data_IF_914355243020
#
_entry.id   IF_914355243020
#
_cell.length_a   1.000
_cell.length_b   1.000
_cell.length_c   1.000
_cell.angle_alpha   90.00
_cell.angle_beta   90.00
_cell.angle_gamma   90.00
#
_symmetry.space_group_name_H-M   'P 1'
#
loop_
_entity.id
_entity.type
_entity.pdbx_description
1 polymer ?
#
# COMPACT_ATOMS: atom_id res chain seq x y z
N UNK A 1 41.47 -30.05 33.51
CA UNK A 1 40.11 -30.56 33.66
C UNK A 1 39.63 -29.90 33.11
N UNK A 2 39.94 -28.11 32.10
CA UNK A 2 39.06 -27.29 31.82
C UNK A 2 39.07 -27.71 29.33
N UNK A 3 39.89 -28.40 29.34
CA UNK A 3 39.93 -28.57 28.06
C UNK A 3 38.41 -29.67 27.57
N UNK A 4 37.52 -30.52 28.28
CA UNK A 4 37.10 -30.88 27.90
C UNK A 4 35.51 -30.38 27.62
N UNK A 5 35.19 -29.21 28.74
CA UNK A 5 34.04 -28.58 29.35
C UNK A 5 34.02 -27.35 27.89
N UNK A 6 35.28 -27.00 27.50
CA UNK A 6 35.39 -26.13 26.29
C UNK A 6 35.07 -26.89 25.20
N UNK A 7 35.12 -28.08 25.22
CA UNK A 7 35.10 -28.99 23.44
C UNK A 7 33.43 -29.36 23.16
N UNK A 8 32.99 -29.50 24.26
CA UNK A 8 31.38 -29.47 24.79
C UNK A 8 31.17 -28.38 24.05
N UNK A 9 31.06 -26.58 25.00
CA UNK A 9 30.68 -25.97 24.38
C UNK A 9 30.98 -25.74 22.90
N UNK A 10 31.59 -25.85 22.21
CA UNK A 10 31.96 -25.71 20.30
C UNK A 10 31.12 -26.44 19.95
N UNK A 11 30.81 -27.85 20.59
CA UNK A 11 30.24 -28.92 19.79
C UNK A 11 29.20 -28.51 19.65
N UNK A 12 27.92 -27.65 21.04
CA UNK A 12 27.03 -27.60 21.28
C UNK A 12 26.72 -26.39 19.94
N UNK A 13 27.52 -25.44 20.06
CA UNK A 13 27.68 -24.44 19.66
C UNK A 13 27.44 -24.32 18.03
N UNK A 14 28.29 -25.33 17.85
CA UNK A 14 28.48 -25.85 16.32
C UNK A 14 26.89 -26.37 15.81
N UNK A 15 26.63 -27.43 16.67
CA UNK A 15 24.88 -27.89 16.34
C UNK A 15 23.72 -27.18 16.28
N UNK A 16 23.82 -25.71 17.32
CA UNK A 16 22.60 -25.06 17.14
C UNK A 16 23.00 -24.30 16.02
N UNK A 17 24.19 -23.64 14.95
CA UNK A 17 24.77 -22.79 14.22
C UNK A 17 24.05 -23.91 13.32
N UNK A 18 24.31 -25.01 12.92
CA UNK A 18 23.91 -25.79 11.83
C UNK A 18 22.17 -26.63 12.05
N UNK A 19 21.78 -26.20 12.99
CA UNK A 19 20.32 -26.40 12.88
C UNK A 19 19.65 -24.69 12.31
N UNK A 20 20.32 -23.88 12.81
CA UNK A 20 19.93 -22.76 11.99
C UNK A 20 19.99 -22.01 10.79
N UNK A 21 20.79 -22.82 10.11
CA UNK A 21 21.30 -22.80 8.94
C UNK A 21 20.74 -23.42 8.11
N UNK A 22 20.18 -24.58 8.30
CA UNK A 22 18.99 -25.57 8.22
C UNK A 22 17.65 -24.91 7.78
N UNK A 23 17.65 -24.66 9.02
CA UNK A 23 16.67 -23.91 9.05
C UNK A 23 16.23 -22.50 8.23
N UNK A 24 17.49 -22.08 8.03
CA UNK A 24 17.69 -20.49 6.86
C UNK A 24 17.66 -21.61 5.20
N UNK A 25 18.04 -22.17 4.83
CA UNK A 25 17.76 -23.04 3.64
C UNK A 25 16.54 -23.13 3.70
N UNK A 26 15.93 -24.18 4.86
CA UNK A 26 13.87 -24.18 4.76
C UNK A 26 13.19 -23.13 4.05
N UNK A 27 13.76 -22.21 4.62
CA UNK A 27 12.83 -20.80 4.30
C UNK A 27 12.99 -20.21 2.85
N UNK A 28 15.03 -20.20 2.39
CA UNK A 28 14.85 -19.28 1.86
C UNK A 28 14.92 -20.25 0.05
N UNK A 29 15.51 -21.10 0.25
CA UNK A 29 15.33 -22.22 -0.95
C UNK A 29 13.59 -22.93 -1.21
N UNK A 30 13.58 -23.42 -0.36
CA UNK A 30 12.26 -24.39 -0.02
C UNK A 30 10.85 -23.78 -0.45
N UNK A 31 11.17 -22.69 0.54
CA UNK A 31 9.61 -21.54 0.42
C UNK A 31 9.80 -20.27 0.01
N UNK A 32 11.10 -20.48 -1.47
CA UNK A 32 11.75 -18.78 -2.10
C UNK A 32 10.06 -18.33 -2.63
N UNK A 33 9.96 -19.41 -3.50
CA UNK A 33 9.17 -18.95 -4.59
C UNK A 33 7.17 -18.29 -3.88
N UNK A 34 7.35 -19.13 -2.76
CA UNK A 34 5.89 -18.49 -2.29
C UNK A 34 5.91 -17.11 -1.13
N UNK A 35 7.26 -16.97 -0.73
CA UNK A 35 7.14 -15.91 0.26
C UNK A 35 7.41 -14.58 -1.13
N UNK A 36 7.83 -15.02 -1.95
CA UNK A 36 8.43 -14.27 -3.19
C UNK A 36 7.15 -13.93 -3.97
N UNK A 37 6.16 -14.62 -4.19
CA UNK A 37 5.29 -14.79 -4.49
C UNK A 37 3.88 -13.19 -3.86
N UNK A 38 3.67 -14.35 -2.79
CA UNK A 38 3.37 -13.30 -1.27
C UNK A 38 3.86 -11.56 -1.51
N UNK A 39 5.37 -11.20 -1.45
CA UNK A 39 5.60 -9.98 -1.05
C UNK A 39 5.38 -9.24 -2.42
N UNK A 40 5.73 -9.73 -3.74
CA UNK A 40 4.73 -9.53 -5.24
C UNK A 40 3.87 -8.68 -5.06
N UNK A 41 2.36 -9.50 -4.34
CA UNK A 41 1.28 -9.44 -4.55
C UNK A 41 1.10 -8.32 -3.65
N UNK A 42 1.77 -7.52 -2.89
CA UNK A 42 1.86 -6.68 -1.45
C UNK A 42 2.76 -5.46 -2.50
N UNK A 43 3.19 -5.64 -3.30
CA UNK A 43 3.86 -5.01 -3.64
C UNK A 43 3.39 -4.29 -5.19
N UNK A 44 3.08 -4.82 -6.03
CA UNK A 44 2.58 -4.90 -7.34
C UNK A 44 1.06 -4.77 -6.88
N UNK A 45 0.29 -3.50 -7.00
CA UNK A 45 -0.83 -3.49 -6.59
C UNK A 45 -0.92 -3.24 -8.65
N UNK A 46 -1.41 -3.38 -9.54
CA UNK A 46 -2.14 -3.02 -10.72
C UNK A 46 -3.04 -2.12 -10.86
N UNK A 47 -2.25 -0.87 -10.95
CA UNK A 47 -3.37 0.24 -10.79
C UNK A 47 -4.06 0.25 -12.45
N UNK A 48 -5.48 -0.21 -12.83
CA UNK A 48 -5.48 -0.54 -13.96
C UNK A 48 -5.66 0.57 -14.60
N UNK A 49 -4.64 1.69 -15.82
CA UNK A 49 -4.82 2.96 -15.78
C UNK A 49 -6.54 2.91 -16.77
N UNK A 50 -7.51 3.75 -16.58
CA UNK A 50 -8.83 3.92 -17.11
C UNK A 50 -7.85 4.90 -18.54
N UNK A 51 -8.61 4.31 -19.71
CA UNK A 51 -8.15 5.27 -20.66
C UNK A 51 -9.49 6.59 -20.63
N UNK A 52 -8.33 7.62 -20.97
CA UNK A 52 -9.33 9.09 -20.94
C UNK A 52 -10.61 8.48 -22.32
N UNK A 53 -12.08 9.15 -22.12
CA UNK A 53 -13.03 9.21 -23.02
C UNK A 53 -13.10 10.31 -23.76
N UNK A 54 -13.16 9.04 -25.27
CA UNK A 54 -13.43 9.93 -26.31
C UNK A 54 -14.13 11.55 -26.61
N UNK A 55 -13.95 12.80 -26.95
CA UNK A 55 -14.98 13.72 -27.33
C UNK A 55 -16.46 13.50 -27.58
N UNK A 56 -17.12 13.64 -27.05
CA UNK A 56 -18.16 13.86 -27.80
C UNK A 56 -18.59 15.06 -28.27
N UNK A 57 -19.12 14.88 -29.98
CA UNK A 57 -19.53 16.45 -30.97
C UNK A 57 -20.72 16.49 -31.35
N UNK A 58 -20.97 17.46 -31.37
CA UNK A 58 -22.56 17.67 -32.31
C UNK A 58 -22.11 17.62 -33.55
N UNK A 59 -23.09 17.61 -34.78
CA UNK A 59 -22.82 17.83 -35.88
C UNK A 59 -22.53 19.20 -36.87
N UNK A 60 -22.20 19.87 -35.76
CA UNK A 60 -21.48 21.42 -35.91
C UNK A 60 -20.07 21.11 -35.50
N UNK A 61 -19.59 20.19 -34.78
CA UNK A 61 -18.09 20.06 -33.93
C UNK A 61 -18.01 20.27 -32.34
N UNK A 62 -19.10 20.78 -32.12
CA UNK A 62 -19.04 21.82 -30.72
C UNK A 62 -18.87 20.18 -29.39
N UNK A 63 -18.25 20.24 -28.63
CA UNK A 63 -17.60 19.35 -27.60
C UNK A 63 -19.38 19.26 -26.62
N UNK A 64 -19.78 18.39 -26.69
CA UNK A 64 -21.20 18.07 -25.81
C UNK A 64 -20.86 17.37 -24.47
N UNK A 65 -19.61 16.28 -24.67
CA UNK A 65 -19.53 15.90 -23.69
C UNK A 65 -17.37 15.66 -23.14
N UNK A 66 -17.01 15.52 -22.62
CA UNK A 66 -15.28 15.97 -22.86
C UNK A 66 -15.27 15.04 -21.18
N UNK A 67 -13.57 14.55 -20.89
CA UNK A 67 -13.63 14.03 -19.57
C UNK A 67 -12.63 15.44 -19.02
N UNK A 68 -12.78 15.72 -17.79
CA UNK A 68 -11.81 16.75 -17.54
C UNK A 68 -11.22 16.25 -16.12
N UNK A 69 -9.80 16.84 -15.97
CA UNK A 69 -9.16 16.27 -14.27
C UNK A 69 -10.09 17.12 -13.23
N UNK A 70 -10.68 16.22 -12.56
CA UNK A 70 -10.85 16.78 -11.26
C UNK A 70 -10.32 16.55 -9.97
N UNK A 71 -10.22 17.16 -9.28
CA UNK A 71 -9.90 17.35 -8.18
C UNK A 71 -10.80 17.03 -7.19
N UNK A 72 -10.43 15.87 -5.93
CA UNK A 72 -11.55 15.74 -4.82
C UNK A 72 -10.93 15.45 -4.06
N UNK A 73 -11.28 16.46 -2.41
CA UNK A 73 -11.12 16.57 -1.43
C UNK A 73 -12.07 15.41 -0.32
N UNK A 74 -11.57 14.48 0.13
CA UNK A 74 -12.00 13.78 1.12
C UNK A 74 -11.02 13.45 2.94
N UNK A 75 -12.00 13.25 3.62
CA UNK A 75 -11.24 13.27 5.01
C UNK A 75 -11.88 12.22 5.54
N UNK A 76 -10.87 11.47 6.73
CA UNK A 76 -11.57 10.31 7.23
C UNK A 76 -11.88 11.05 8.60
N UNK A 77 -13.16 11.13 9.82
CA UNK A 77 -13.73 12.02 10.71
C UNK A 77 -13.47 11.43 11.54
N UNK A 78 -12.62 10.67 11.58
CA UNK A 78 -12.05 9.35 13.03
C UNK A 78 -10.81 10.13 13.44
N UNK A 79 -10.09 10.44 12.32
CA UNK A 79 -8.63 11.21 12.41
C UNK A 79 -8.95 12.99 12.88
N UNK A 80 -10.07 13.81 12.96
CA UNK A 80 -10.41 15.18 12.69
C UNK A 80 -11.27 15.09 14.41
N UNK A 81 -10.58 15.87 14.94
CA UNK A 81 -11.09 16.75 16.37
C UNK A 81 -11.86 17.04 16.48
N UNK A 82 -12.42 17.99 15.19
CA UNK A 82 -13.55 18.85 14.75
C UNK A 82 -14.41 19.28 13.70
N UNK A 83 -14.75 17.99 12.76
CA UNK A 83 -15.05 17.43 11.77
C UNK A 83 -16.18 19.16 11.26
N UNK A 84 -17.10 19.65 11.68
CA UNK A 84 -17.61 20.10 11.47
C UNK A 84 -16.48 21.38 11.41
N UNK A 85 -15.86 22.32 11.63
CA UNK A 85 -14.96 23.37 11.68
C UNK A 85 -14.07 23.10 10.78
N UNK A 86 -14.01 22.26 10.05
CA UNK A 86 -13.08 21.61 9.21
C UNK A 86 -13.73 21.59 8.34
N UNK A 87 -14.80 21.28 7.65
CA UNK A 87 -16.12 21.18 6.67
C UNK A 87 -16.01 22.74 6.62
N UNK A 88 -16.31 23.38 7.45
CA UNK A 88 -16.88 25.35 6.96
C UNK A 88 -15.68 26.00 7.25
N UNK A 89 -14.73 25.63 6.81
CA UNK A 89 -13.49 25.97 6.42
C UNK A 89 -13.00 25.44 5.15
N UNK A 90 -13.22 24.28 5.25
CA UNK A 90 -13.15 24.23 3.44
C UNK A 90 -14.34 24.52 2.16
N UNK A 91 -15.35 24.57 3.08
CA UNK A 91 -16.81 25.17 2.43
C UNK A 91 -16.48 26.85 2.24
N UNK A 92 -15.70 27.37 2.73
CA UNK A 92 -15.14 28.96 2.75
C UNK A 92 -14.28 29.30 1.74
N UNK A 93 -13.35 27.92 1.94
CA UNK A 93 -12.21 28.38 0.64
C UNK A 93 -12.41 27.90 -0.77
N UNK A 94 -13.40 27.05 -0.90
CA UNK A 94 -13.41 26.08 -2.02
C UNK A 94 -15.13 26.87 -2.67
N UNK A 95 -15.16 27.07 -3.76
CA UNK A 95 -16.36 27.81 -4.28
C UNK A 95 -17.48 26.66 -4.23
N UNK A 96 -17.61 25.67 -3.79
CA UNK A 96 -18.26 24.76 -3.52
C UNK A 96 -19.28 24.84 -2.62
N UNK A 97 -20.97 24.63 -2.93
CA UNK A 97 -21.62 24.43 -1.48
C UNK A 97 -21.32 23.60 -0.43
N UNK A 98 -21.57 23.74 0.45
CA UNK A 98 -21.53 22.72 1.59
C UNK A 98 -21.86 21.64 1.65
N UNK A 99 -22.99 21.62 0.13
CA UNK A 99 -24.37 20.37 0.20
C UNK A 99 -24.07 19.57 -0.02
N UNK A 100 -22.73 19.68 -1.25
CA UNK A 100 -21.88 18.58 -2.33
C UNK A 100 -20.72 17.27 -1.17
N UNK A 101 -20.93 17.95 0.05
CA UNK A 101 -20.50 17.04 1.00
C UNK A 101 -21.11 15.51 1.79
N UNK A 102 -21.01 15.22 0.61
CA UNK A 102 -21.41 13.37 1.13
C UNK A 102 -20.68 12.88 1.82
N UNK A 103 -21.21 11.92 3.35
CA UNK A 103 -21.21 11.32 4.06
C UNK A 103 -20.15 10.23 4.19
#
# INVERSE_FOLDING_TARGET
>A
MAMGRLRWVIVFGALAWLSLSARLIQIQVYKHEEYSNRARGQYQRRVELKASRGRVLDSRGNDLAVDIQATSFYAYPDQIQTPARVAAQFAALGGGRAESVER
#
